data_IF_233831832075
#
_entry.id   IF_233831832075
#
_cell.length_a   1.000
_cell.length_b   1.000
_cell.length_c   1.000
_cell.angle_alpha   90.00
_cell.angle_beta   90.00
_cell.angle_gamma   90.00
#
_symmetry.space_group_name_H-M   'P 1'
#
loop_
_entity.id
_entity.type
_entity.pdbx_description
1 polymer ?
#
# COMPACT_ATOMS: atom_id res chain seq x y z
N UNK A 1 19.01 8.23 -1.60
CA UNK A 1 17.23 7.83 -1.39
C UNK A 1 17.64 7.13 -2.61
N UNK A 2 17.24 8.21 -4.00
CA UNK A 2 17.05 7.53 -5.07
C UNK A 2 17.61 6.29 -5.71
N UNK A 3 18.91 5.54 -5.00
CA UNK A 3 19.56 4.43 -5.34
C UNK A 3 18.54 3.20 -4.79
N UNK A 4 17.71 3.86 -4.02
CA UNK A 4 16.56 2.45 -3.51
C UNK A 4 15.29 2.71 -3.36
N UNK A 5 14.52 4.32 -4.05
CA UNK A 5 13.64 4.39 -4.61
C UNK A 5 13.75 5.10 -5.75
N UNK A 6 13.98 5.18 -7.00
CA UNK A 6 13.83 5.94 -7.75
C UNK A 6 12.78 7.08 -8.56
N UNK A 7 11.78 6.49 -7.79
CA UNK A 7 10.08 7.41 -7.73
C UNK A 7 9.92 8.60 -6.32
N UNK A 8 11.34 8.53 -5.98
CA UNK A 8 11.35 9.10 -4.66
C UNK A 8 10.27 9.59 -3.89
N UNK A 9 9.51 8.85 -3.68
CA UNK A 9 7.88 8.58 -2.61
C UNK A 9 8.17 8.13 -1.26
N UNK A 10 7.61 8.60 -0.48
CA UNK A 10 7.55 8.08 0.18
C UNK A 10 6.02 7.28 0.36
N UNK A 11 5.63 6.09 1.28
CA UNK A 11 6.37 5.16 2.42
C UNK A 11 7.42 4.71 1.50
N UNK A 12 8.52 4.17 1.82
CA UNK A 12 9.37 3.15 1.48
C UNK A 12 10.13 2.70 2.30
N UNK A 13 9.84 1.19 2.31
CA UNK A 13 10.27 0.14 3.42
C UNK A 13 11.60 -0.44 2.63
N UNK A 14 12.67 -0.58 3.69
CA UNK A 14 13.86 -1.86 3.02
C UNK A 14 13.98 -2.46 4.10
N UNK A 15 13.64 -4.31 4.09
CA UNK A 15 13.49 -5.07 4.83
C UNK A 15 14.46 -5.74 4.47
N UNK A 16 15.59 -6.11 5.42
CA UNK A 16 17.29 -6.43 5.35
C UNK A 16 17.46 -6.72 3.53
N UNK A 17 17.92 -5.53 3.11
CA UNK A 17 18.71 -4.90 1.80
C UNK A 17 16.90 -5.17 0.49
N UNK A 18 15.78 -5.44 0.54
CA UNK A 18 14.47 -5.71 0.00
C UNK A 18 13.93 -4.45 0.06
N UNK A 19 14.21 -3.65 -1.24
CA UNK A 19 13.14 -2.21 -0.58
C UNK A 19 12.39 -2.44 -1.92
N UNK A 20 10.89 -1.85 -1.37
CA UNK A 20 9.73 -1.77 -1.34
C UNK A 20 8.68 -0.70 -1.64
N UNK A 21 8.39 -0.02 -2.45
CA UNK A 21 7.45 1.42 -1.97
C UNK A 21 6.30 1.38 -2.82
N UNK A 22 5.24 2.01 -2.46
CA UNK A 22 3.67 2.26 -2.51
C UNK A 22 3.29 1.42 -1.17
N UNK A 23 2.42 2.49 -0.36
CA UNK A 23 1.95 1.67 1.02
C UNK A 23 0.96 0.89 1.03
N UNK A 24 -0.12 0.47 0.41
CA UNK A 24 -0.50 -0.30 -0.24
C UNK A 24 0.23 -1.85 -0.27
N UNK A 25 1.18 -1.90 -1.19
CA UNK A 25 1.82 -3.06 -1.51
C UNK A 25 2.91 -3.36 -0.33
N UNK A 26 3.40 -2.55 0.46
CA UNK A 26 3.76 -2.75 1.81
C UNK A 26 3.18 -3.02 3.06
N UNK A 27 1.99 -2.53 3.15
CA UNK A 27 1.11 -3.45 4.11
C UNK A 27 0.40 -4.77 3.97
N UNK A 28 0.39 -5.40 2.46
CA UNK A 28 0.05 -6.93 1.50
C UNK A 28 1.20 -7.19 2.07
N UNK A 29 2.79 -7.26 1.82
CA UNK A 29 3.99 -7.24 2.16
C UNK A 29 4.12 -7.62 3.59
N UNK A 30 3.95 -7.29 4.40
CA UNK A 30 3.95 -7.04 5.86
C UNK A 30 3.55 -8.11 6.51
N UNK A 31 1.92 -8.02 6.05
CA UNK A 31 1.01 -9.42 6.88
C UNK A 31 1.28 -10.47 5.83
N UNK A 32 1.65 -10.47 4.59
CA UNK A 32 1.99 -11.76 4.42
C UNK A 32 3.15 -12.20 4.84
N UNK A 33 3.88 -11.79 4.91
CA UNK A 33 5.40 -12.20 5.35
C UNK A 33 5.55 -12.57 7.01
N UNK A 34 5.34 -11.69 7.48
CA UNK A 34 5.41 -11.32 9.32
C UNK A 34 4.15 -11.68 9.95
N UNK A 35 2.50 -12.01 9.33
CA UNK A 35 1.04 -12.05 9.81
C UNK A 35 1.46 -13.03 10.59
N UNK A 36 0.98 -13.19 11.96
CA UNK A 36 0.80 -14.41 12.44
C UNK A 36 -0.38 -15.41 12.23
N UNK A 37 -1.30 -14.69 12.06
CA UNK A 37 -2.49 -15.53 11.51
C UNK A 37 -2.82 -14.65 10.08
N UNK A 38 -4.66 -14.92 9.79
CA UNK A 38 -5.12 -14.17 8.38
C UNK A 38 -5.93 -14.06 8.54
N UNK A 39 -5.99 -13.03 9.37
CA UNK A 39 -7.43 -11.76 10.01
C UNK A 39 -7.19 -10.84 9.21
N UNK A 40 -5.97 -10.26 9.08
CA UNK A 40 -5.72 -8.80 8.38
C UNK A 40 -5.63 -9.27 6.77
N UNK A 41 -4.99 -10.41 6.47
CA UNK A 41 -5.68 -10.41 4.64
C UNK A 41 -6.07 -12.31 4.86
N UNK A 42 -7.35 -13.05 4.86
CA UNK A 42 -7.40 -13.96 4.94
C UNK A 42 -7.13 -14.59 3.18
N UNK A 43 -6.61 -16.04 3.35
CA UNK A 43 -6.03 -16.33 2.19
C UNK A 43 -7.27 -17.04 1.37
N UNK A 44 -8.61 -16.99 1.52
CA UNK A 44 -9.32 -18.05 0.76
C UNK A 44 -9.77 -16.41 -0.04
N UNK A 45 -9.67 -16.92 -1.59
CA UNK A 45 -9.74 -16.46 -2.67
C UNK A 45 -10.82 -15.49 -3.18
N UNK A 46 -11.92 -15.37 -2.50
CA UNK A 46 -12.83 -14.64 -2.64
C UNK A 46 -12.96 -13.67 -1.31
N UNK A 47 -12.34 -13.65 -0.15
CA UNK A 47 -12.15 -12.56 0.55
C UNK A 47 -10.91 -11.50 0.34
N UNK A 48 -9.62 -12.44 -0.07
CA UNK A 48 -8.61 -11.49 -0.37
C UNK A 48 -8.79 -10.92 -1.87
N UNK A 49 -9.88 -10.91 -2.64
CA UNK A 49 -10.54 -10.31 -3.81
C UNK A 49 -11.01 -8.80 -3.61
N UNK A 50 -11.76 -9.39 -2.25
CA UNK A 50 -12.62 -7.65 -1.96
C UNK A 50 -11.37 -7.30 -1.13
N UNK A 51 -11.02 -7.60 -0.52
CA UNK A 51 -9.64 -6.61 0.24
C UNK A 51 -8.88 -6.05 -0.82
N UNK A 52 -8.81 -6.80 -2.12
CA UNK A 52 -7.72 -5.79 -2.86
C UNK A 52 -8.52 -4.56 -3.88
N UNK A 53 -9.62 -5.28 -3.73
CA UNK A 53 -10.59 -4.54 -4.67
C UNK A 53 -10.67 -3.32 -3.64
N UNK A 54 -11.14 -3.55 -2.49
CA UNK A 54 -11.08 -2.32 -1.53
C UNK A 54 -9.57 -1.24 -1.79
N UNK A 55 -8.73 -1.75 -1.39
CA UNK A 55 -7.03 -1.28 -2.11
C UNK A 55 -6.93 -0.25 -3.28
N UNK A 56 -7.57 -0.92 -4.02
CA UNK A 56 -7.74 -0.79 -5.65
C UNK A 56 -8.88 0.86 -5.55
N UNK A 57 -10.01 0.48 -4.96
CA UNK A 57 -10.83 1.71 -5.01
C UNK A 57 -10.44 2.67 -3.73
N UNK A 58 -9.54 2.61 -2.61
CA UNK A 58 -8.84 3.63 -1.74
C UNK A 58 -7.92 4.09 -2.33
N UNK A 59 -6.96 3.45 -3.40
CA UNK A 59 -5.90 4.39 -4.11
C UNK A 59 -6.54 5.12 -5.12
N UNK A 60 -7.24 4.65 -6.38
CA UNK A 60 -7.79 5.19 -7.68
C UNK A 60 -8.81 6.08 -7.51
N UNK A 61 -9.50 5.97 -6.56
CA UNK A 61 -10.99 6.63 -6.07
C UNK A 61 -10.89 7.50 -4.89
N UNK A 62 -11.15 6.80 -3.92
CA UNK A 62 -11.46 7.57 -2.51
C UNK A 62 -9.89 8.78 -2.22
N UNK A 63 -8.50 7.80 -1.72
CA UNK A 63 -7.66 8.88 -1.80
C UNK A 63 -7.27 10.19 -2.87
N UNK A 64 -7.73 9.42 -3.95
CA UNK A 64 -7.24 10.37 -5.20
C UNK A 64 -8.46 11.65 -5.36
N UNK A 65 -8.89 11.02 -5.30
CA UNK A 65 -10.49 12.53 -5.27
C UNK A 65 -10.14 13.56 -3.90
N UNK A 66 -9.67 12.73 -2.55
CA UNK A 66 -9.27 13.54 -1.41
C UNK A 66 -7.96 14.55 -1.71
N UNK A 67 -6.99 13.83 -2.28
CA UNK A 67 -5.68 14.19 -2.54
C UNK A 67 -5.89 15.44 -3.57
N UNK A 68 -6.49 15.29 -4.93
CA UNK A 68 -6.75 16.32 -6.22
C UNK A 68 -8.01 17.36 -5.25
N UNK A 69 -8.62 17.25 -4.54
CA UNK A 69 -9.69 18.20 -3.52
C UNK A 69 -8.59 19.09 -3.21
N UNK A 70 -8.47 18.43 -1.89
CA UNK A 70 -7.67 19.23 -0.51
C UNK A 70 -6.00 19.86 -0.65
N UNK A 71 -5.81 18.81 -1.86
CA UNK A 71 -3.82 19.47 -1.50
C UNK A 71 -3.88 20.53 -2.07
N UNK A 72 -4.46 20.75 -3.33
CA UNK A 72 -4.43 22.50 -4.20
C UNK A 72 -4.91 24.00 -3.20
N UNK A 73 -5.58 22.99 -1.96
CA UNK A 73 -5.39 24.36 -0.86
C UNK A 73 -4.90 24.15 0.18
N UNK A 74 -3.73 23.19 0.21
CA UNK A 74 -3.08 23.24 1.54
C UNK A 74 -1.59 23.23 1.30
N UNK A 75 -1.14 22.91 0.15
CA UNK A 75 0.17 22.98 -0.19
C UNK A 75 0.03 23.56 -1.89
#
# INVERSE_FOLDING_TARGET
YLKINPQHTIPTLVDNGFALWESRAIMVYLVEKYGKNDALLPKRPKKKAVINQRLYFDMGTLYKSFADYYYPQIF
#
